data_IF_420986283518
#
_entry.id   IF_420986283518
#
_cell.length_a   1.000
_cell.length_b   1.000
_cell.length_c   1.000
_cell.angle_alpha   90.00
_cell.angle_beta   90.00
_cell.angle_gamma   90.00
#
_symmetry.space_group_name_H-M   'P 1'
#
loop_
_entity.id
_entity.type
_entity.pdbx_description
1 polymer ?
#
# COMPACT_ATOMS: atom_id res chain seq x y z
N UNK A 1 -9.33 34.03 11.51
CA UNK A 1 -10.95 33.10 11.11
C UNK A 1 -10.61 32.98 9.63
N UNK A 2 -10.92 31.54 9.42
CA UNK A 2 -10.53 30.14 9.31
C UNK A 2 -9.28 29.62 9.54
N UNK A 3 -8.27 29.19 10.19
CA UNK A 3 -8.92 28.24 10.97
C UNK A 3 -8.67 27.19 10.63
N UNK A 4 -7.36 26.48 10.24
CA UNK A 4 -7.13 25.31 9.98
C UNK A 4 -6.14 25.08 11.25
N UNK A 5 -7.23 24.30 12.09
CA UNK A 5 -7.71 22.84 11.90
C UNK A 5 -9.11 22.50 12.16
N UNK A 6 -9.54 21.71 12.56
CA UNK A 6 -8.99 20.18 12.35
C UNK A 6 -9.91 18.68 12.24
N UNK A 7 -9.22 18.23 11.67
CA UNK A 7 -9.64 16.54 12.02
C UNK A 7 -8.33 15.32 11.90
N UNK A 8 -7.76 14.94 12.99
CA UNK A 8 -7.40 15.78 13.88
C UNK A 8 -5.89 16.17 13.27
N UNK A 9 -5.69 17.26 12.82
CA UNK A 9 -4.00 17.94 12.62
C UNK A 9 -3.28 17.44 13.54
N UNK A 10 -2.13 17.38 12.98
CA UNK A 10 -1.37 17.42 14.26
C UNK A 10 -0.45 19.07 15.00
N UNK A 11 -0.31 19.27 15.90
CA UNK A 11 0.12 20.46 16.52
C UNK A 11 1.01 21.08 15.53
N UNK A 12 0.80 22.29 15.28
CA UNK A 12 1.53 23.53 14.69
C UNK A 12 1.69 22.70 13.19
N UNK A 13 0.59 22.21 12.35
CA UNK A 13 0.34 22.39 10.86
C UNK A 13 -0.02 23.67 10.04
N UNK A 14 0.90 23.90 9.09
CA UNK A 14 0.36 24.94 8.51
C UNK A 14 -0.24 24.12 7.23
N UNK A 15 -0.81 23.11 7.25
CA UNK A 15 -1.06 21.88 6.30
C UNK A 15 -2.67 21.96 5.92
N UNK A 16 -3.08 22.18 4.24
CA UNK A 16 -4.36 22.71 4.14
C UNK A 16 -4.89 21.36 3.22
N UNK A 17 -6.51 21.25 4.03
CA UNK A 17 -7.03 20.30 3.21
C UNK A 17 -7.69 20.36 1.98
N UNK A 18 -7.10 20.56 0.92
CA UNK A 18 -7.18 21.00 -0.73
C UNK A 18 -8.23 19.99 -1.23
N UNK A 19 -9.30 19.93 -1.87
CA UNK A 19 -10.41 19.15 -2.57
C UNK A 19 -9.24 18.94 -3.56
N UNK A 20 -9.20 17.60 -4.51
CA UNK A 20 -8.11 17.08 -5.26
C UNK A 20 -9.28 16.58 -6.42
N UNK A 21 -9.36 17.08 -7.71
CA UNK A 21 -10.65 16.55 -8.64
C UNK A 21 -10.23 15.25 -8.68
N UNK A 22 -11.12 14.40 -9.24
CA UNK A 22 -11.09 13.01 -9.32
C UNK A 22 -10.52 12.88 -11.07
N UNK A 23 -10.49 13.63 -11.88
CA UNK A 23 -9.70 13.75 -13.04
C UNK A 23 -7.98 13.71 -12.57
N UNK A 24 -7.86 14.63 -11.50
CA UNK A 24 -5.92 14.84 -11.55
C UNK A 24 -5.60 13.81 -10.57
N UNK A 25 -6.66 13.10 -9.62
CA UNK A 25 -5.81 11.49 -8.84
C UNK A 25 -5.86 11.00 -10.25
N UNK A 26 -7.16 10.61 -10.95
CA UNK A 26 -7.19 9.64 -12.27
C UNK A 26 -5.94 9.63 -13.18
N UNK A 27 -4.90 11.15 -13.32
CA UNK A 27 -3.91 11.37 -13.84
C UNK A 27 -2.30 11.11 -13.33
N UNK A 28 -2.77 11.54 -11.46
CA UNK A 28 -1.44 11.68 -11.19
C UNK A 28 -1.31 10.26 -9.65
N UNK A 29 -2.34 10.15 -9.86
CA UNK A 29 -1.92 8.77 -8.54
C UNK A 29 -0.69 7.78 -9.25
N UNK A 30 -0.36 6.99 -8.30
CA UNK A 30 1.11 6.55 -8.35
C UNK A 30 1.12 5.31 -7.09
N UNK A 31 0.97 3.96 -7.33
CA UNK A 31 1.22 3.72 -6.24
C UNK A 31 2.91 2.71 -6.69
N UNK A 32 3.35 3.13 -5.49
CA UNK A 32 4.70 3.07 -5.03
C UNK A 32 5.31 2.13 -4.27
N UNK A 33 5.97 1.14 -4.02
CA UNK A 33 6.55 0.39 -3.11
C UNK A 33 8.68 0.50 -3.69
N UNK A 34 9.27 -0.01 -2.43
CA UNK A 34 10.64 -0.08 -2.12
C UNK A 34 11.15 -1.93 -2.31
N UNK A 35 11.91 -1.83 -3.49
CA UNK A 35 12.51 -3.07 -4.38
C UNK A 35 12.18 -3.41 -2.81
N UNK A 36 13.25 -3.60 -1.76
CA UNK A 36 13.86 -4.14 -0.29
C UNK A 36 12.24 -4.46 0.55
N UNK A 37 11.26 -4.27 -0.19
CA UNK A 37 10.41 -5.03 0.71
C UNK A 37 9.90 -6.68 0.24
N UNK A 38 10.32 -6.37 -1.00
CA UNK A 38 10.24 -8.48 -1.86
C UNK A 38 11.53 -8.79 -1.73
N UNK A 39 13.01 -8.15 -2.09
CA UNK A 39 13.90 -8.71 -1.88
C UNK A 39 15.14 -7.46 -1.15
N UNK A 40 15.69 -8.00 0.03
CA UNK A 40 15.38 -9.93 0.97
C UNK A 40 14.30 -9.74 1.33
N UNK A 41 13.64 -8.57 1.66
CA UNK A 41 12.15 -8.85 3.02
C UNK A 41 11.09 -10.32 2.49
N UNK A 42 10.88 -10.14 1.90
CA UNK A 42 9.67 -11.55 1.50
C UNK A 42 10.31 -12.54 1.33
N UNK A 43 11.55 -13.18 0.98
CA UNK A 43 12.40 -14.31 0.84
C UNK A 43 13.44 -14.06 1.07
N UNK A 44 14.02 -13.37 2.30
CA UNK A 44 14.94 -13.74 3.26
C UNK A 44 14.63 -14.75 4.01
N UNK A 45 15.94 -15.92 4.15
CA UNK A 45 15.37 -16.92 4.99
C UNK A 45 15.68 -17.11 6.37
N UNK A 46 16.18 -15.67 7.28
CA UNK A 46 15.63 -15.95 8.35
C UNK A 46 14.50 -15.22 8.68
N UNK A 47 13.94 -14.32 8.11
CA UNK A 47 12.61 -13.41 7.88
C UNK A 47 11.48 -14.52 8.28
N UNK A 48 11.91 -15.51 6.94
CA UNK A 48 10.84 -16.88 6.24
C UNK A 48 11.02 -17.66 7.61
N UNK A 49 11.94 -18.05 8.35
CA UNK A 49 11.84 -18.81 9.46
C UNK A 49 10.97 -18.38 10.47
N UNK A 50 11.29 -16.89 11.09
CA UNK A 50 10.39 -16.51 12.16
C UNK A 50 8.77 -15.88 11.54
N UNK A 51 8.70 -15.62 10.44
CA UNK A 51 7.14 -14.79 10.00
C UNK A 51 6.26 -15.83 9.04
N UNK A 52 7.15 -16.96 8.37
CA UNK A 52 6.65 -18.05 7.48
C UNK A 52 5.87 -16.80 5.81
N UNK A 53 6.43 -15.73 5.68
CA UNK A 53 5.90 -15.21 4.77
C UNK A 53 5.86 -15.03 3.33
N UNK A 54 7.19 -16.04 2.85
CA UNK A 54 7.71 -16.65 1.93
C UNK A 54 6.71 -17.75 1.67
N UNK A 55 6.02 -18.47 2.76
CA UNK A 55 5.61 -19.64 2.10
C UNK A 55 4.78 -19.97 1.18
N UNK A 56 3.80 -18.60 1.47
CA UNK A 56 2.31 -18.40 0.51
C UNK A 56 3.09 -18.26 -1.27
N UNK A 57 3.88 -16.98 -1.10
CA UNK A 57 4.11 -16.79 -2.51
C UNK A 57 4.98 -18.11 -2.92
N UNK A 58 5.67 -18.57 -2.19
CA UNK A 58 6.56 -20.32 -2.45
C UNK A 58 5.10 -21.25 -3.41
N UNK A 59 4.22 -20.90 -2.46
CA UNK A 59 3.08 -22.04 -2.87
C UNK A 59 2.25 -21.76 -3.80
N UNK A 60 2.51 -20.19 -4.47
CA UNK A 60 2.40 -19.88 -5.94
C UNK A 60 3.33 -20.19 -6.86
N UNK A 61 4.48 -20.59 -6.38
CA UNK A 61 5.63 -20.95 -7.83
C UNK A 61 6.60 -19.56 -7.25
N UNK A 62 6.20 -18.84 -6.70
CA UNK A 62 7.20 -17.46 -6.93
C UNK A 62 8.20 -17.83 -5.91
N UNK A 63 9.55 -17.28 -6.23
CA UNK A 63 10.95 -17.15 -5.80
C UNK A 63 11.25 -15.51 -5.79
N UNK A 64 12.42 -15.63 -5.37
CA UNK A 64 13.10 -13.94 -5.37
C UNK A 64 13.45 -13.16 -6.83
N UNK A 65 13.69 -14.51 -7.90
CA UNK A 65 13.41 -14.24 -9.02
C UNK A 65 12.74 -12.92 -10.00
N UNK A 66 11.62 -13.22 -9.14
CA UNK A 66 9.99 -12.95 -9.42
C UNK A 66 9.95 -11.90 -8.69
N UNK A 67 10.92 -10.82 -8.05
CA UNK A 67 10.85 -10.11 -7.13
C UNK A 67 10.24 -8.57 -8.06
N UNK A 68 10.49 -8.12 -8.99
CA UNK A 68 10.53 -7.12 -10.12
C UNK A 68 9.17 -7.66 -10.43
N UNK A 69 8.99 -8.57 -10.77
CA UNK A 69 7.38 -9.04 -11.40
C UNK A 69 6.64 -8.63 -9.61
N UNK A 70 6.71 -9.49 -8.98
CA UNK A 70 5.59 -8.98 -8.05
C UNK A 70 6.15 -7.88 -7.13
N UNK A 71 6.42 -6.38 -7.37
CA UNK A 71 6.82 -5.86 -7.22
C UNK A 71 5.69 -4.76 -8.08
N UNK A 72 5.93 -5.19 -9.21
CA UNK A 72 4.96 -4.40 -10.31
C UNK A 72 3.41 -4.16 -10.53
N UNK A 73 2.96 -5.93 -10.07
CA UNK A 73 2.21 -6.86 -10.05
C UNK A 73 1.57 -5.81 -8.76
N UNK A 74 2.07 -5.78 -7.66
CA UNK A 74 1.59 -5.16 -6.35
C UNK A 74 1.01 -3.84 -6.31
N UNK A 75 1.73 -3.13 -7.41
CA UNK A 75 1.89 -1.29 -7.30
C UNK A 75 0.28 -1.81 -8.70
N UNK A 76 0.32 -2.40 -9.44
CA UNK A 76 -0.63 -2.15 -10.71
C UNK A 76 -2.05 -2.60 -9.81
N UNK A 77 -1.97 -3.51 -9.13
CA UNK A 77 -3.63 -3.87 -8.42
C UNK A 77 -3.63 -2.87 -7.68
N UNK A 78 -2.61 -2.17 -6.22
CA UNK A 78 -2.91 -1.27 -5.42
C UNK A 78 -3.84 0.17 -6.15
N UNK A 79 -3.12 0.28 -7.55
CA UNK A 79 -3.16 1.55 -8.17
C UNK A 79 -5.11 1.45 -8.49
N UNK A 80 -5.14 0.41 -9.06
CA UNK A 80 -6.35 0.23 -9.72
C UNK A 80 -7.72 0.30 -8.76
N UNK A 81 -6.64 -0.74 -7.72
CA UNK A 81 -8.36 -0.73 -6.55
C UNK A 81 -8.41 0.81 -5.53
N UNK A 82 -7.47 1.37 -5.75
CA UNK A 82 -7.13 2.82 -4.98
C UNK A 82 -7.89 3.57 -5.73
N UNK A 83 -7.92 3.57 -6.94
CA UNK A 83 -9.07 4.48 -7.56
C UNK A 83 -10.15 4.02 -7.87
N UNK A 84 -10.51 3.43 -8.17
CA UNK A 84 -11.71 2.42 -7.87
C UNK A 84 -12.81 2.53 -7.11
N UNK A 85 -12.13 3.32 -5.63
CA UNK A 85 -12.27 3.28 -3.85
C UNK A 85 -12.29 1.89 -3.47
N UNK A 86 -12.15 1.14 -4.12
CA UNK A 86 -11.93 -0.52 -3.49
C UNK A 86 -10.43 -0.75 -2.32
N UNK A 87 -10.76 -0.01 -1.32
CA UNK A 87 -9.75 0.08 0.27
C UNK A 87 -10.78 0.38 1.46
N UNK A 88 -10.17 -0.16 2.38
CA UNK A 88 -10.15 0.11 4.03
C UNK A 88 -9.64 1.39 4.51
N UNK A 89 -10.52 2.36 5.46
CA UNK A 89 -9.64 3.12 5.70
C UNK A 89 -9.06 2.66 7.42
N UNK A 90 -7.74 2.83 7.80
CA UNK A 90 -7.16 2.81 8.24
C UNK A 90 -6.79 4.05 8.99
N UNK A 91 -6.07 4.00 10.30
CA UNK A 91 -5.34 4.99 11.10
C UNK A 91 -5.26 6.21 10.03
N UNK A 92 -5.48 7.09 10.73
CA UNK A 92 -5.26 8.95 10.48
C UNK A 92 -4.13 8.70 11.15
N UNK A 93 -2.73 8.35 10.93
CA UNK A 93 -1.86 9.59 11.87
C UNK A 93 -0.18 10.46 11.64
N UNK A 94 0.31 11.26 11.94
CA UNK A 94 1.24 12.07 11.58
C UNK A 94 2.31 11.65 10.27
N UNK A 95 1.98 10.10 10.09
CA UNK A 95 2.66 9.71 8.81
C UNK A 95 1.55 10.04 7.48
N UNK A 96 0.07 9.90 7.92
CA UNK A 96 -0.83 10.39 6.64
C UNK A 96 -1.96 9.53 7.11
N UNK A 97 -2.86 9.54 6.28
CA UNK A 97 -4.04 8.33 6.05
C UNK A 97 -3.60 6.87 5.53
N UNK A 98 -4.19 5.87 6.68
CA UNK A 98 -3.34 4.46 5.94
C UNK A 98 -4.53 3.79 5.39
N UNK A 99 -4.60 2.94 4.65
CA UNK A 99 -5.46 2.23 3.39
C UNK A 99 -5.03 0.97 3.51
N UNK A 100 -5.85 0.03 3.17
CA UNK A 100 -6.15 -1.28 3.24
C UNK A 100 -5.93 -2.15 2.24
N UNK A 101 -5.55 -2.73 1.05
CA UNK A 101 -5.87 -3.42 -0.45
C UNK A 101 -6.06 -4.45 -0.35
N UNK A 102 -7.10 -4.94 -0.53
CA UNK A 102 -6.80 -6.71 -0.80
C UNK A 102 -6.41 -6.95 -2.25
N UNK A 103 -5.26 -7.90 -2.34
CA UNK A 103 -4.84 -8.19 -3.18
C UNK A 103 -4.82 -9.71 -3.52
N UNK A 104 -4.80 -10.08 -4.97
CA UNK A 104 -5.04 -11.94 -5.65
C UNK A 104 -4.33 -11.89 -6.55
N UNK A 105 -3.66 -13.22 -5.99
CA UNK A 105 -2.34 -13.62 -6.84
C UNK A 105 -2.67 -14.88 -7.77
N UNK A 106 -4.09 -15.40 -7.80
CA UNK A 106 -4.12 -16.72 -8.83
C UNK A 106 -5.74 -16.79 -8.82
N UNK A 107 -6.42 -15.55 -8.78
CA UNK A 107 -7.75 -15.70 -9.54
C UNK A 107 -9.03 -16.03 -8.36
N UNK A 108 -7.98 -16.02 -7.13
CA UNK A 108 -9.16 -16.13 -6.14
C UNK A 108 -9.98 -14.80 -6.16
N UNK A 109 -10.78 -14.53 -4.77
CA UNK A 109 -11.26 -13.74 -4.39
C UNK A 109 -10.88 -12.53 -3.88
N UNK A 110 -9.46 -12.97 -2.69
CA UNK A 110 -8.91 -11.96 -1.72
C UNK A 110 -7.89 -13.51 -1.77
N UNK A 111 -6.42 -12.68 -1.96
CA UNK A 111 -5.24 -14.00 -1.22
C UNK A 111 -4.83 -13.55 0.20
N UNK A 112 -4.65 -12.10 0.41
CA UNK A 112 -4.21 -11.11 1.82
C UNK A 112 -4.64 -9.70 1.21
N UNK A 113 -4.09 -9.11 2.30
CA UNK A 113 -4.00 -7.43 2.68
C UNK A 113 -3.14 -7.19 2.51
N UNK A 114 -3.23 -5.73 1.49
CA UNK A 114 -1.48 -4.76 1.74
C UNK A 114 -1.88 -3.85 2.41
N UNK A 115 -0.77 -3.01 3.44
CA UNK A 115 -1.04 -1.56 3.87
C UNK A 115 -0.10 -0.65 2.97
N UNK A 116 -0.73 0.43 2.78
CA UNK A 116 -0.19 1.83 2.13
C UNK A 116 -0.84 2.41 2.82
N UNK A 117 0.09 3.81 2.50
CA UNK A 117 0.11 5.57 2.67
C UNK A 117 -0.39 6.28 1.94
N UNK A 118 -1.20 7.36 2.05
CA UNK A 118 -2.21 8.00 1.50
C UNK A 118 -0.97 9.23 1.49
N UNK A 119 -0.26 9.67 0.31
CA UNK A 119 0.59 10.79 -0.13
C UNK A 119 0.04 11.82 -0.64
N UNK A 120 0.65 12.83 -0.85
CA UNK A 120 0.02 14.13 -1.87
C UNK A 120 -0.11 13.54 -3.48
N UNK A 121 -0.46 13.95 -3.82
CA UNK A 121 -1.25 13.89 -5.45
C UNK A 121 -1.86 12.58 -5.82
N UNK A 122 -2.21 12.05 -4.86
CA UNK A 122 -2.93 10.50 -4.81
C UNK A 122 -1.94 9.29 -5.03
N UNK A 123 -0.41 9.38 -4.34
CA UNK A 123 0.83 8.75 -4.51
C UNK A 123 -0.06 8.04 -3.60
N UNK A 124 0.36 6.57 -3.62
CA UNK A 124 0.43 5.63 -2.18
C UNK A 124 1.56 5.08 -1.95
N UNK A 125 2.14 4.87 -0.64
CA UNK A 125 3.29 3.96 -0.59
C UNK A 125 3.37 3.02 0.21
N UNK A 126 3.12 1.66 -0.08
CA UNK A 126 3.81 0.65 0.32
C UNK A 126 4.26 0.63 1.65
N UNK A 127 3.82 0.23 2.38
CA UNK A 127 4.09 0.03 4.17
C UNK A 127 4.20 -0.76 4.62
N UNK A 128 3.28 -2.15 4.16
CA UNK A 128 3.67 -3.19 4.83
C UNK A 128 2.92 -4.70 3.59
N UNK A 129 3.51 -5.20 2.71
CA UNK A 129 3.92 -5.77 1.44
C UNK A 129 2.75 -6.81 2.13
N UNK A 130 2.66 -7.37 3.72
CA UNK A 130 1.82 -8.62 4.06
C UNK A 130 1.05 -8.43 5.14
N UNK A 131 -0.33 -8.04 5.38
CA UNK A 131 -0.90 -8.13 6.55
C UNK A 131 -2.14 -9.27 6.55
N UNK A 132 -1.62 -10.24 7.61
CA UNK A 132 -2.52 -11.55 7.73
C UNK A 132 -4.27 -11.23 7.49
N UNK A 133 -4.79 -12.28 7.11
CA UNK A 133 -6.41 -12.43 7.04
C UNK A 133 -6.36 -12.39 8.83
#
# INVERSE_FOLDING_TARGET
>A
REKAPKHPHHPYCHCLLNSISYNTVLKSAKAVSDYSKYDPYLFNPEYAKKHGKDKMFKSWGFDITDSKYLQAECEKQALEKYVNGNYDLGKLDKYGQRISIPRKDTGEMVSYITGWMVQQNGKIKLNTPYGGK
#
